data_IF_852943195805
#
_entry.id   IF_852943195805
#
_cell.length_a   1.000
_cell.length_b   1.000
_cell.length_c   1.000
_cell.angle_alpha   90.00
_cell.angle_beta   90.00
_cell.angle_gamma   90.00
#
_symmetry.space_group_name_H-M   'P 1'
#
loop_
_entity.id
_entity.type
_entity.pdbx_description
1 polymer ?
#
# COMPACT_ATOMS: atom_id res chain seq x y z
N UNK A 1 13.74 -8.29 10.93
CA UNK A 1 12.63 -7.15 11.13
C UNK A 1 11.33 -8.20 10.96
N UNK A 2 10.45 -8.90 11.63
CA UNK A 2 9.21 -9.28 11.14
C UNK A 2 7.89 -8.74 11.31
N UNK A 3 6.86 -8.84 10.51
CA UNK A 3 5.77 -8.37 10.47
C UNK A 3 4.84 -10.00 10.30
N UNK A 4 3.44 -9.74 11.24
CA UNK A 4 2.46 -11.20 11.95
C UNK A 4 1.45 -10.46 11.36
N UNK A 5 0.59 -11.10 10.52
CA UNK A 5 -0.70 -11.13 10.33
C UNK A 5 -1.50 -11.26 11.42
N UNK A 6 -1.99 -9.96 11.64
CA UNK A 6 -2.99 -10.14 13.04
C UNK A 6 -4.60 -9.91 12.02
N UNK A 7 -5.34 -11.14 12.81
CA UNK A 7 -7.03 -10.62 12.65
C UNK A 7 -7.49 -10.81 13.91
N UNK A 8 -9.20 -10.50 13.62
CA UNK A 8 -9.86 -9.71 14.65
C UNK A 8 -11.31 -10.86 14.38
N UNK A 9 -12.11 -10.80 14.97
CA UNK A 9 -13.34 -11.25 15.30
C UNK A 9 -14.08 -10.07 15.52
N UNK A 10 -14.58 -9.40 14.01
CA UNK A 10 -15.95 -8.82 14.13
C UNK A 10 -17.24 -9.10 15.59
N UNK A 11 -17.65 -8.47 16.22
CA UNK A 11 -18.91 -9.02 16.31
C UNK A 11 -20.20 -9.27 15.40
N UNK A 12 -20.22 -10.46 15.18
CA UNK A 12 -21.19 -10.92 14.23
C UNK A 12 -22.69 -10.60 14.51
N UNK A 13 -23.59 -9.79 13.89
CA UNK A 13 -25.15 -10.18 14.30
C UNK A 13 -25.61 -11.87 13.85
N UNK A 14 -25.75 -12.44 14.77
CA UNK A 14 -26.34 -13.99 14.59
C UNK A 14 -25.51 -15.09 14.56
N UNK A 15 -24.46 -15.09 15.66
CA UNK A 15 -23.32 -15.87 16.53
C UNK A 15 -22.80 -16.49 15.32
N UNK A 16 -22.59 -16.41 13.95
CA UNK A 16 -21.56 -16.71 13.28
C UNK A 16 -19.51 -16.28 13.65
N UNK A 17 -19.29 -17.16 13.90
CA UNK A 17 -17.84 -16.59 13.79
C UNK A 17 -17.12 -16.30 12.54
N UNK A 18 -16.99 -14.70 12.34
CA UNK A 18 -15.93 -14.41 11.29
C UNK A 18 -14.52 -14.22 11.59
N UNK A 19 -13.50 -14.02 11.00
CA UNK A 19 -12.50 -13.44 11.03
C UNK A 19 -12.34 -12.31 9.77
N UNK A 20 -11.89 -10.71 10.47
CA UNK A 20 -11.57 -9.64 9.63
C UNK A 20 -9.83 -9.75 9.79
N UNK A 21 -9.17 -8.97 8.78
CA UNK A 21 -8.01 -8.90 8.82
C UNK A 21 -7.91 -7.23 9.61
N UNK A 22 -7.00 -7.48 10.51
CA UNK A 22 -6.82 -6.35 11.62
C UNK A 22 -5.41 -6.03 11.61
N UNK A 23 -4.63 -5.79 10.12
CA UNK A 23 -3.00 -5.36 10.14
C UNK A 23 -2.27 -5.87 10.24
N UNK A 24 -0.68 -5.42 10.23
CA UNK A 24 -0.07 -6.76 11.23
C UNK A 24 0.52 -6.27 12.26
N UNK A 25 1.35 -6.79 12.96
CA UNK A 25 2.02 -6.55 14.17
C UNK A 25 3.66 -6.46 13.71
N UNK A 26 4.16 -5.41 14.39
CA UNK A 26 5.61 -5.38 13.82
C UNK A 26 6.63 -5.76 14.70
N UNK A 27 7.62 -6.62 14.83
CA UNK A 27 8.61 -7.05 15.71
C UNK A 27 10.04 -6.46 15.21
N UNK A 28 10.76 -6.11 16.36
CA UNK A 28 12.10 -6.06 15.82
C UNK A 28 13.03 -7.11 16.92
N UNK A 29 13.45 -8.41 16.43
CA UNK A 29 14.17 -9.54 16.94
C UNK A 29 12.89 -10.21 17.76
N UNK A 30 12.46 -10.30 19.32
CA UNK A 30 11.34 -10.74 19.59
C UNK A 30 10.94 -9.65 20.06
N UNK A 31 10.72 -8.06 20.16
CA UNK A 31 10.05 -7.10 20.69
C UNK A 31 9.20 -6.67 19.79
N UNK A 32 7.87 -6.82 20.35
CA UNK A 32 6.91 -5.72 19.69
C UNK A 32 7.13 -4.28 19.48
N UNK A 33 7.18 -4.13 18.38
CA UNK A 33 7.11 -2.60 18.43
C UNK A 33 5.42 -1.83 18.46
N UNK A 34 4.55 -2.54 17.84
CA UNK A 34 3.10 -1.79 17.55
C UNK A 34 2.62 -2.90 16.47
N UNK A 35 1.06 -2.19 16.13
CA UNK A 35 0.80 -2.82 15.14
C UNK A 35 0.13 -1.85 14.11
N UNK A 36 -0.12 -2.14 12.64
CA UNK A 36 -0.62 -0.98 11.60
C UNK A 36 -1.77 -2.02 10.92
N UNK A 37 -2.45 -0.53 10.64
CA UNK A 37 -4.06 -0.36 10.24
C UNK A 37 -3.90 -1.86 8.89
N UNK A 38 -5.59 -2.09 8.70
CA UNK A 38 -5.36 -3.04 7.26
C UNK A 38 -5.26 -2.30 5.70
N UNK A 39 -5.28 -0.79 5.75
CA UNK A 39 -4.93 -0.08 5.00
C UNK A 39 -3.46 0.25 4.79
N UNK A 40 -2.75 0.53 5.60
CA UNK A 40 -1.48 0.54 6.24
C UNK A 40 -0.53 -0.59 5.88
N UNK A 41 -0.84 -1.61 5.87
CA UNK A 41 -0.76 -2.79 5.79
C UNK A 41 -0.62 -3.01 4.34
N UNK A 42 -1.64 -3.09 3.80
CA UNK A 42 -2.18 -2.97 2.42
C UNK A 42 -1.18 -2.18 1.26
N UNK A 43 -0.70 -0.62 1.88
CA UNK A 43 0.62 -0.07 1.20
C UNK A 43 1.92 -0.54 1.30
N UNK A 44 2.33 -1.19 2.64
CA UNK A 44 3.09 -2.10 2.89
C UNK A 44 3.64 -3.08 2.39
N UNK A 45 2.50 -3.88 1.54
CA UNK A 45 2.51 -5.17 0.76
C UNK A 45 3.01 -4.84 -0.64
N UNK A 46 1.68 -3.67 -1.08
CA UNK A 46 2.07 -3.32 -2.48
C UNK A 46 3.63 -2.53 -2.65
N UNK A 47 4.38 -1.84 -1.45
CA UNK A 47 5.85 -1.70 -1.37
C UNK A 47 6.34 -2.95 -1.77
N UNK A 48 6.51 -4.23 -0.82
CA UNK A 48 7.14 -4.99 -0.42
C UNK A 48 7.06 -5.93 -1.84
N UNK A 49 5.99 -6.09 -2.99
CA UNK A 49 5.81 -6.57 -4.03
C UNK A 49 4.84 -7.88 -3.77
N UNK A 50 4.08 -7.76 -2.30
CA UNK A 50 3.30 -9.37 -2.18
C UNK A 50 2.56 -9.24 -2.29
N UNK A 51 1.64 -8.17 -2.55
CA UNK A 51 0.28 -7.83 -3.15
C UNK A 51 0.35 -7.67 -4.49
N UNK A 52 0.08 -8.39 -5.45
CA UNK A 52 0.13 -8.46 -6.88
C UNK A 52 -1.51 -8.56 -7.24
N UNK A 53 -2.69 -8.90 -6.64
CA UNK A 53 -3.65 -8.74 -6.82
C UNK A 53 -4.89 -8.25 -5.72
N UNK A 54 -5.72 -7.67 -6.13
CA UNK A 54 -6.95 -7.32 -5.26
C UNK A 54 -7.90 -6.27 -5.23
N UNK A 55 -8.93 -6.09 -5.09
CA UNK A 55 -10.31 -5.07 -5.04
C UNK A 55 -10.03 -3.90 -4.41
N UNK A 56 -10.23 -2.87 -5.21
CA UNK A 56 -9.70 -1.51 -4.68
C UNK A 56 -11.10 -0.77 -4.85
N UNK A 57 -11.65 -0.48 -3.73
CA UNK A 57 -12.75 0.70 -4.41
C UNK A 57 -12.29 2.31 -4.17
N UNK A 58 -12.56 2.65 -5.27
CA UNK A 58 -12.32 4.10 -5.68
C UNK A 58 -13.92 4.54 -5.84
N UNK A 59 -13.73 6.05 -5.38
CA UNK A 59 -14.87 7.06 -6.10
C UNK A 59 -14.98 8.08 -6.86
N UNK A 60 -15.60 7.88 -7.84
CA UNK A 60 -15.44 9.37 -9.15
C UNK A 60 -15.90 10.34 -8.83
N UNK A 61 -16.17 11.22 -10.14
CA UNK A 61 -16.24 12.78 -9.50
C UNK A 61 -17.53 12.76 -9.07
N UNK A 62 -18.27 12.24 -9.43
CA UNK A 62 -19.85 12.28 -9.24
C UNK A 62 -20.35 11.97 -7.71
N UNK A 63 -19.21 10.93 -6.97
CA UNK A 63 -19.05 10.39 -5.81
C UNK A 63 -19.61 8.96 -5.68
N UNK A 64 -19.62 8.39 -6.96
CA UNK A 64 -20.28 6.70 -7.32
C UNK A 64 -18.74 6.36 -6.94
N UNK A 65 -19.40 5.00 -6.08
CA UNK A 65 -18.04 3.80 -5.60
C UNK A 65 -18.20 2.77 -7.24
N UNK A 66 -16.51 2.86 -7.44
CA UNK A 66 -16.20 1.69 -8.48
C UNK A 66 -15.11 1.04 -8.06
N UNK A 67 -15.29 -0.26 -8.33
CA UNK A 67 -14.72 -1.27 -7.79
C UNK A 67 -13.41 -1.80 -8.56
N UNK A 68 -12.09 -1.54 -8.86
CA UNK A 68 -10.91 -1.62 -9.59
C UNK A 68 -10.14 -2.97 -8.99
N UNK A 69 -10.40 -3.85 -9.51
CA UNK A 69 -9.40 -5.06 -9.76
C UNK A 69 -7.93 -4.70 -10.07
N UNK A 70 -6.71 -4.65 -9.47
CA UNK A 70 -5.84 -4.94 -9.44
C UNK A 70 -4.60 -6.09 -10.20
N UNK A 71 -4.81 -5.71 -11.18
CA UNK A 71 -3.26 -7.29 -11.98
C UNK A 71 -2.42 -7.19 -11.99
N UNK A 72 -1.73 -6.08 -11.97
CA UNK A 72 -0.31 -5.97 -11.71
C UNK A 72 -0.23 -4.52 -10.59
N UNK A 73 0.89 -4.73 -9.96
CA UNK A 73 1.69 -4.04 -9.04
C UNK A 73 3.22 -4.07 -8.97
N UNK A 74 3.68 -3.32 -9.12
CA UNK A 74 5.91 -3.09 -9.03
C UNK A 74 6.01 -1.82 -8.66
N UNK A 75 6.98 -2.10 -7.19
CA UNK A 75 7.34 -1.26 -6.85
C UNK A 75 8.96 -0.94 -6.52
N UNK A 76 9.21 0.13 -6.77
CA UNK A 76 10.86 0.65 -6.64
C UNK A 76 11.32 1.44 -6.03
N UNK A 77 12.25 1.01 -5.57
CA UNK A 77 12.84 1.61 -4.50
C UNK A 77 14.28 2.63 -4.48
N UNK A 78 14.41 3.62 -4.89
CA UNK A 78 15.66 4.08 -5.42
C UNK A 78 16.54 5.40 -4.75
N UNK A 79 17.66 5.31 -4.03
CA UNK A 79 18.11 6.43 -3.24
C UNK A 79 18.88 7.06 -4.52
N UNK A 80 18.65 8.51 -3.81
CA UNK A 80 19.29 9.76 -4.66
C UNK A 80 20.26 10.58 -3.86
N UNK A 81 21.76 9.99 -4.05
CA UNK A 81 22.85 10.71 -3.99
C UNK A 81 23.14 12.05 -4.02
N UNK A 82 23.51 13.24 -3.50
CA UNK A 82 24.14 14.35 -3.64
C UNK A 82 25.58 14.34 -3.13
N UNK A 83 26.88 14.36 -3.65
CA UNK A 83 27.79 14.51 -2.47
C UNK A 83 28.50 13.78 -2.20
N UNK A 84 27.87 11.96 -1.96
CA UNK A 84 28.12 11.10 -1.28
C UNK A 84 27.32 10.86 -0.45
N UNK A 85 26.22 11.99 0.28
CA UNK A 85 25.53 11.80 0.90
C UNK A 85 23.61 11.66 0.74
N UNK A 86 23.00 10.54 1.14
CA UNK A 86 21.99 10.72 0.86
C UNK A 86 20.75 11.74 1.36
N UNK A 87 20.34 12.20 -0.12
CA UNK A 87 19.94 13.18 -0.43
C UNK A 87 17.93 12.91 0.12
N UNK A 88 17.34 11.63 -1.11
CA UNK A 88 16.45 11.50 -0.61
C UNK A 88 16.12 9.35 -1.17
N UNK A 89 15.26 9.29 -0.93
CA UNK A 89 14.57 8.03 -1.40
C UNK A 89 13.52 8.59 -2.06
N UNK A 90 13.51 8.12 -3.76
CA UNK A 90 12.56 7.93 -4.28
C UNK A 90 11.83 6.52 -4.47
N UNK A 91 10.24 6.73 -3.91
CA UNK A 91 9.62 5.51 -4.11
C UNK A 91 8.48 5.55 -5.57
N UNK A 92 8.36 4.38 -6.13
CA UNK A 92 7.91 4.56 -7.73
C UNK A 92 6.92 3.29 -7.57
N UNK A 93 5.39 3.71 -7.80
CA UNK A 93 4.57 2.30 -8.17
C UNK A 93 4.25 2.40 -9.38
N UNK A 94 4.14 1.14 -10.01
CA UNK A 94 3.29 0.62 -11.05
C UNK A 94 2.40 0.38 -10.98
N UNK A 95 1.20 0.73 -11.25
CA UNK A 95 -0.44 0.04 -11.12
C UNK A 95 -0.97 -0.40 -12.31
N UNK A 96 -1.38 -1.85 -12.47
CA UNK A 96 -2.73 -1.80 -13.92
C UNK A 96 -3.82 -2.53 -12.93
N UNK A 97 -4.77 -1.92 -13.35
CA UNK A 97 -5.98 -2.32 -12.75
C UNK A 97 -7.23 -2.57 -13.94
N UNK A 98 -8.16 -3.48 -13.54
CA UNK A 98 -9.31 -3.13 -14.37
C UNK A 98 -10.22 -3.08 -13.77
N UNK A 99 -11.50 -2.61 -14.46
CA UNK A 99 -13.09 -1.77 -13.60
C UNK A 99 -13.82 -3.75 -13.79
N UNK A 100 -13.74 -3.80 -12.54
CA UNK A 100 -14.83 -4.88 -12.27
C UNK A 100 -16.08 -4.75 -11.61
N UNK A 101 -16.21 -3.86 -11.00
CA UNK A 101 -17.90 -3.40 -10.87
C UNK A 101 -18.25 -1.98 -11.13
N UNK A 102 -19.44 -1.48 -11.63
CA UNK A 102 -19.65 -0.10 -12.08
C UNK A 102 -21.01 0.63 -11.45
N UNK A 103 -21.15 1.19 -10.58
CA UNK A 103 -22.56 1.78 -10.34
C UNK A 103 -22.58 2.94 -10.46
N UNK A 104 -22.17 3.19 -11.83
CA UNK A 104 -22.49 4.76 -12.33
C UNK A 104 -23.29 4.84 -13.47
N UNK A 105 -23.87 5.80 -13.97
CA UNK A 105 -24.64 5.46 -15.49
C UNK A 105 -23.31 6.11 -16.39
N UNK A 106 -22.55 6.43 -16.13
CA UNK A 106 -21.20 7.35 -16.67
C UNK A 106 -20.26 6.57 -17.72
N UNK A 107 -20.75 7.12 -18.89
CA UNK A 107 -19.78 5.57 -20.20
C UNK A 107 -18.06 5.93 -19.94
N UNK A 108 -17.61 4.52 -19.74
CA UNK A 108 -16.33 4.39 -19.88
C UNK A 108 -15.51 4.64 -20.57
N UNK A 109 -15.62 4.43 -21.90
CA UNK A 109 -14.97 4.39 -22.91
C UNK A 109 -14.66 5.99 -22.62
N UNK A 110 -14.65 7.13 -22.03
CA UNK A 110 -13.93 8.33 -22.82
C UNK A 110 -12.69 8.48 -21.73
N UNK A 111 -11.82 8.84 -22.49
CA UNK A 111 -10.58 8.89 -22.37
C UNK A 111 -10.51 9.89 -20.60
N UNK A 112 -11.63 10.61 -20.45
CA UNK A 112 -11.50 11.80 -19.11
C UNK A 112 -12.12 11.09 -18.19
N UNK A 113 -12.93 10.11 -18.18
CA UNK A 113 -13.37 9.09 -17.47
C UNK A 113 -12.36 8.54 -16.77
N UNK A 114 -11.62 7.80 -17.98
CA UNK A 114 -10.48 6.52 -17.39
C UNK A 114 -9.10 7.43 -16.57
N UNK A 115 -9.01 8.84 -17.52
CA UNK A 115 -8.13 9.40 -16.55
C UNK A 115 -8.73 10.20 -15.19
N UNK A 116 -9.66 10.67 -14.94
CA UNK A 116 -10.63 10.28 -13.46
C UNK A 116 -10.14 9.03 -12.88
N UNK A 117 -10.54 8.00 -12.96
CA UNK A 117 -10.68 6.91 -12.27
C UNK A 117 -8.92 6.69 -12.11
N UNK A 118 -8.40 6.74 -12.80
CA UNK A 118 -6.24 6.89 -12.79
C UNK A 118 -6.01 7.69 -11.23
N UNK A 119 -6.64 8.98 -12.11
CA UNK A 119 -6.50 9.98 -10.89
C UNK A 119 -7.32 9.20 -9.23
N UNK A 120 -8.04 8.77 -9.27
CA UNK A 120 -8.69 8.33 -8.10
C UNK A 120 -7.74 6.90 -7.39
N UNK A 121 -7.42 6.08 -8.29
CA UNK A 121 -7.09 5.14 -7.90
C UNK A 121 -5.18 5.35 -7.38
N UNK A 122 -4.75 6.36 -8.06
CA UNK A 122 -3.74 6.83 -7.17
C UNK A 122 -3.44 7.68 -6.31
N UNK A 123 -4.55 8.55 -6.01
CA UNK A 123 -4.25 9.37 -4.60
C UNK A 123 -4.69 8.18 -3.37
N UNK A 124 -5.58 7.40 -4.01
CA UNK A 124 -5.61 6.06 -2.72
C UNK A 124 -4.97 5.34 -2.47
N UNK A 125 -4.27 5.10 -3.53
CA UNK A 125 -2.60 3.58 -3.21
C UNK A 125 -1.91 5.06 -2.59
N UNK A 126 -1.59 5.76 -3.08
CA UNK A 126 -0.53 6.79 -3.03
C UNK A 126 -0.57 7.12 -1.33
N UNK A 127 -2.26 7.57 -0.93
CA UNK A 127 -2.36 7.52 0.50
C UNK A 127 -1.98 6.45 1.37
N UNK A 128 -2.21 5.22 1.16
CA UNK A 128 -1.43 3.74 1.82
C UNK A 128 -0.22 3.90 1.90
N UNK A 129 0.48 4.07 0.67
CA UNK A 129 1.90 4.08 1.15
C UNK A 129 2.83 5.20 1.49
N UNK A 130 1.87 6.23 1.92
CA UNK A 130 2.37 7.27 2.63
C UNK A 130 1.95 6.93 4.09
N UNK A 131 1.17 6.35 4.65
CA UNK A 131 0.46 5.57 5.80
C UNK A 131 1.84 4.77 5.82
N UNK A 132 2.03 3.83 5.42
CA UNK A 132 3.05 2.85 5.94
C UNK A 132 4.65 3.45 5.83
N UNK A 133 4.50 4.10 4.75
CA UNK A 133 6.73 4.87 5.47
C UNK A 133 6.27 6.06 6.41
N UNK A 134 5.15 6.79 6.88
CA UNK A 134 5.25 7.36 8.05
C UNK A 134 4.76 6.38 8.88
N UNK A 135 4.63 5.19 9.14
CA UNK A 135 4.18 4.10 10.39
C UNK A 135 5.66 3.64 10.57
N UNK A 136 6.50 3.30 8.98
CA UNK A 136 8.08 2.96 9.67
C UNK A 136 8.61 3.91 10.50
N UNK A 137 8.65 5.16 9.91
CA UNK A 137 9.25 6.04 10.92
C UNK A 137 9.08 6.39 11.84
N UNK A 138 7.71 6.03 12.39
CA UNK A 138 7.21 5.96 13.69
C UNK A 138 7.30 5.43 14.61
N UNK A 139 7.75 3.92 13.86
CA UNK A 139 8.40 2.39 14.88
C UNK A 139 9.58 2.32 14.78
N UNK A 140 10.38 3.57 14.17
CA UNK A 140 11.50 3.61 13.85
C UNK A 140 11.86 2.12 13.11
N UNK A 141 11.23 1.22 12.20
CA UNK A 141 11.63 0.02 12.05
C UNK A 141 11.38 -0.43 10.35
N UNK A 142 12.07 -0.07 9.48
CA UNK A 142 12.14 -0.45 8.30
C UNK A 142 11.88 -1.96 8.04
N UNK A 143 10.74 -1.91 8.19
CA UNK A 143 9.26 -3.20 7.76
C UNK A 143 9.14 -3.04 6.01
N UNK A 144 9.38 -1.82 5.82
CA UNK A 144 9.21 -2.03 4.19
C UNK A 144 10.67 -2.16 3.27
N UNK A 145 11.84 -2.34 3.84
CA UNK A 145 12.93 -2.33 2.95
C UNK A 145 13.34 -1.11 2.67
N UNK A 146 13.04 -0.09 3.01
CA UNK A 146 14.09 1.15 2.05
C UNK A 146 14.87 1.08 2.94
N UNK A 147 15.72 0.90 3.85
CA UNK A 147 16.67 1.56 4.42
C UNK A 147 17.67 0.01 3.77
N UNK A 148 16.97 -1.78 3.31
CA UNK A 148 17.66 -2.34 2.93
C UNK A 148 17.90 -1.79 1.71
N UNK A 149 17.57 -1.09 0.68
CA UNK A 149 17.17 -1.22 -0.51
C UNK A 149 18.35 -0.02 -0.83
N UNK A 150 18.46 1.14 -0.10
CA UNK A 150 19.87 1.92 0.20
C UNK A 150 20.71 1.37 0.40
N UNK A 151 20.83 0.25 1.67
CA UNK A 151 22.33 -0.20 1.74
C UNK A 151 22.86 -1.15 0.53
N UNK A 152 21.91 -2.05 -0.03
CA UNK A 152 22.29 -2.67 -1.33
C UNK A 152 22.97 -1.80 -2.33
N UNK A 153 22.20 -0.90 -2.49
CA UNK A 153 22.58 -0.02 -3.85
C UNK A 153 24.16 1.07 -3.80
N UNK A 154 24.41 1.34 -1.92
CA UNK A 154 25.01 2.23 -1.62
C UNK A 154 26.37 1.30 -1.34
N UNK A 155 26.57 -0.45 -1.67
CA UNK A 155 27.97 -0.50 -1.60
C UNK A 155 28.65 -0.39 -0.27
N UNK A 156 29.57 0.04 -0.33
CA UNK A 156 30.73 0.30 0.91
C UNK A 156 30.62 1.07 1.31
N UNK A 157 29.23 2.65 1.03
CA UNK A 157 29.03 4.04 1.33
C UNK A 157 28.21 4.08 2.40
N UNK A 158 27.89 2.89 2.70
CA UNK A 158 26.63 2.90 3.73
C UNK A 158 27.44 1.68 5.16
#
# INVERSE_FOLDING_TARGET
MGAVACVRTPESEGGKLALAPAGYAIFRGGDYLGCITPETARGASMLLGVVTNGDIAVRDGDGSTVMLTLNTCRAAIRPVWDGGTLARVDVTLRLRAGISELRTPRRITTQAYQDELNAALAACVGGWVRDALAASQALEADFLGVGQAVAVRSGRRW
#
